data_IF_952784175835
#
_entry.id   IF_952784175835
#
_cell.length_a   1.000
_cell.length_b   1.000
_cell.length_c   1.000
_cell.angle_alpha   90.00
_cell.angle_beta   90.00
_cell.angle_gamma   90.00
#
_symmetry.space_group_name_H-M   'P 1'
#
loop_
_entity.id
_entity.type
_entity.pdbx_description
1 polymer ?
#
# COMPACT_ATOMS: atom_id res chain seq x y z
N UNK A 1 12.54 -37.97 -36.49
CA UNK A 1 12.57 -36.64 -37.26
C UNK A 1 10.41 -36.43 -36.21
N UNK A 2 9.90 -37.22 -36.07
CA UNK A 2 8.14 -36.72 -35.97
C UNK A 2 8.45 -36.79 -34.53
N UNK A 3 9.05 -37.58 -33.81
CA UNK A 3 9.13 -36.63 -32.20
C UNK A 3 9.84 -35.06 -31.52
N UNK A 4 10.91 -34.90 -32.30
CA UNK A 4 11.20 -33.55 -32.06
C UNK A 4 10.06 -32.60 -32.24
N UNK A 5 9.11 -33.04 -33.34
CA UNK A 5 7.87 -31.38 -33.61
C UNK A 5 7.03 -31.49 -32.84
N UNK A 6 6.55 -32.68 -31.92
CA UNK A 6 5.69 -32.70 -31.25
C UNK A 6 6.09 -32.14 -29.39
N UNK A 7 7.20 -32.59 -29.14
CA UNK A 7 8.11 -32.23 -28.12
C UNK A 7 8.20 -30.56 -28.11
N UNK A 8 8.43 -30.04 -29.30
CA UNK A 8 8.53 -28.52 -29.36
C UNK A 8 7.38 -28.01 -29.14
N UNK A 9 6.57 -28.53 -29.96
CA UNK A 9 4.89 -28.25 -30.09
C UNK A 9 4.55 -27.55 -28.01
N UNK A 10 4.87 -28.65 -27.56
CA UNK A 10 4.38 -28.94 -26.21
C UNK A 10 4.98 -27.84 -25.25
N UNK A 11 6.17 -27.89 -25.32
CA UNK A 11 7.13 -26.54 -24.88
C UNK A 11 6.53 -25.69 -25.37
N UNK A 12 6.22 -24.79 -26.37
CA UNK A 12 5.21 -23.66 -26.21
C UNK A 12 4.13 -23.74 -26.27
N UNK A 13 3.24 -25.15 -26.02
CA UNK A 13 2.11 -24.93 -25.87
C UNK A 13 2.12 -24.89 -24.08
N UNK A 14 2.85 -25.43 -23.09
CA UNK A 14 3.03 -25.45 -21.87
C UNK A 14 4.34 -24.19 -21.30
N UNK A 15 4.37 -23.53 -22.00
CA UNK A 15 5.31 -21.96 -22.12
C UNK A 15 3.73 -20.66 -22.22
N UNK A 16 2.85 -21.05 -23.45
CA UNK A 16 1.75 -20.42 -23.45
C UNK A 16 0.38 -20.56 -22.12
N UNK A 17 0.50 -21.81 -21.73
CA UNK A 17 -0.23 -22.15 -20.59
C UNK A 17 0.83 -21.23 -19.09
N UNK A 18 1.62 -21.39 -18.99
CA UNK A 18 2.48 -20.46 -18.12
C UNK A 18 2.55 -19.38 -18.39
N UNK A 19 2.42 -18.20 -19.32
CA UNK A 19 1.62 -16.94 -19.73
C UNK A 19 0.45 -16.84 -19.13
N UNK A 20 -0.53 -17.91 -19.67
CA UNK A 20 -1.55 -17.37 -19.37
C UNK A 20 -2.35 -17.71 -17.79
N UNK A 21 -1.25 -18.49 -17.33
CA UNK A 21 -1.36 -19.38 -15.51
C UNK A 21 -1.51 -17.48 -14.37
N UNK A 22 -0.64 -16.76 -15.14
CA UNK A 22 -0.90 -15.05 -15.03
C UNK A 22 -2.15 -14.45 -14.61
N UNK A 23 -3.31 -15.48 -14.51
CA UNK A 23 -4.26 -14.93 -14.18
C UNK A 23 -4.39 -14.67 -12.16
N UNK A 24 -3.86 -13.65 -11.97
CA UNK A 24 -3.68 -13.22 -10.41
C UNK A 24 -4.72 -13.39 -9.52
N UNK A 25 -3.89 -14.62 -8.61
CA UNK A 25 -4.94 -14.75 -7.74
C UNK A 25 -4.21 -14.82 -6.43
N UNK A 26 -4.55 -12.93 -6.41
CA UNK A 26 -4.82 -12.08 -5.11
C UNK A 26 -5.28 -13.17 -3.98
N UNK A 27 -4.11 -13.09 -3.19
CA UNK A 27 -4.36 -13.99 -1.72
C UNK A 27 -4.86 -12.77 -1.17
N UNK A 28 -5.77 -13.34 -0.27
CA UNK A 28 -5.57 -12.32 1.12
C UNK A 28 -4.79 -12.93 2.08
N UNK A 29 -4.48 -12.02 2.84
CA UNK A 29 -3.19 -12.08 4.24
C UNK A 29 -2.61 -12.96 5.12
N UNK A 30 -4.40 -14.13 5.13
CA UNK A 30 -4.84 -14.52 6.04
C UNK A 30 -4.68 -16.41 4.74
N UNK A 31 -4.65 -16.30 3.42
CA UNK A 31 -4.32 -17.79 2.73
C UNK A 31 -5.28 -18.25 2.16
N UNK A 32 -6.71 -17.04 2.64
CA UNK A 32 -8.10 -17.52 2.23
C UNK A 32 -7.84 -17.81 0.46
N UNK A 33 -8.99 -18.52 -0.30
CA UNK A 33 -8.44 -18.15 -1.81
C UNK A 33 -10.12 -17.45 -1.99
N UNK A 34 -9.72 -16.26 -2.58
CA UNK A 34 -10.90 -15.10 -3.33
C UNK A 34 -11.66 -16.17 -4.12
N UNK A 35 -12.85 -16.63 -3.67
CA UNK A 35 -13.69 -17.92 -4.89
C UNK A 35 -14.86 -16.64 -4.86
N UNK A 36 -15.07 -15.93 -4.46
CA UNK A 36 -16.05 -14.99 -5.35
C UNK A 36 -15.69 -13.29 -5.80
N UNK A 37 -14.89 -12.96 -6.47
CA UNK A 37 -15.20 -11.43 -7.01
C UNK A 37 -16.13 -10.74 -7.77
N UNK A 38 -17.44 -11.43 -7.62
CA UNK A 38 -18.41 -10.70 -8.28
C UNK A 38 -19.62 -10.05 -7.58
N UNK A 39 -19.66 -10.24 -5.97
CA UNK A 39 -20.55 -10.03 -5.23
C UNK A 39 -19.99 -8.66 -4.20
N UNK A 40 -18.51 -8.09 -4.55
CA UNK A 40 -18.14 -7.53 -3.43
C UNK A 40 -17.41 -6.48 -3.87
N UNK A 41 -17.93 -5.94 -5.22
CA UNK A 41 -16.82 -5.02 -5.84
C UNK A 41 -17.58 -3.58 -5.72
N UNK A 42 -18.46 -3.05 -4.11
CA UNK A 42 -19.31 -2.19 -4.61
C UNK A 42 -19.05 -1.86 -2.39
N UNK A 43 -18.50 -3.12 -1.89
CA UNK A 43 -18.69 -2.62 -0.61
C UNK A 43 -17.67 -2.87 0.90
N UNK A 44 -16.81 -3.69 0.45
CA UNK A 44 -15.95 -4.61 1.41
C UNK A 44 -14.47 -4.47 1.25
N UNK A 45 -13.73 -3.79 0.90
CA UNK A 45 -12.29 -3.15 0.71
C UNK A 45 -12.07 -1.53 1.15
N UNK A 46 -12.93 -1.16 1.38
CA UNK A 46 -12.16 0.48 1.72
C UNK A 46 -11.65 0.53 3.34
N UNK A 47 -11.68 -0.53 4.34
CA UNK A 47 -11.16 -0.53 5.32
C UNK A 47 -9.99 -0.93 5.63
N UNK A 48 -8.98 -0.31 6.01
CA UNK A 48 -7.20 -0.46 5.67
C UNK A 48 -6.89 -1.73 6.49
N UNK A 49 -5.81 -1.80 6.27
CA UNK A 49 -4.71 -2.95 7.20
C UNK A 49 -4.82 -2.81 8.64
N UNK A 50 -4.97 -3.32 9.88
CA UNK A 50 -5.08 -3.13 11.04
C UNK A 50 -3.92 -3.88 11.62
N UNK A 51 -3.30 -3.79 12.95
CA UNK A 51 -2.64 -4.50 13.72
C UNK A 51 -3.72 -5.81 14.52
N UNK A 52 -2.90 -6.56 15.43
CA UNK A 52 -3.63 -7.33 16.33
C UNK A 52 -4.55 -6.34 17.59
N UNK A 53 -4.36 -4.89 17.76
CA UNK A 53 -5.08 -4.37 18.64
C UNK A 53 -6.13 -3.72 17.61
N UNK A 54 -6.24 -3.64 16.60
CA UNK A 54 -7.24 -3.14 15.93
C UNK A 54 -7.11 -1.75 14.80
N UNK A 55 -5.95 -1.51 15.30
CA UNK A 55 -4.97 0.09 14.87
C UNK A 55 -4.98 -0.36 13.25
N UNK A 56 -5.28 0.98 12.78
CA UNK A 56 -5.09 1.11 11.51
C UNK A 56 -3.90 1.64 10.79
N UNK A 57 -2.96 0.53 10.09
CA UNK A 57 -1.92 0.88 9.59
C UNK A 57 -1.44 1.51 8.42
N UNK A 58 -2.84 1.04 8.01
CA UNK A 58 -2.59 1.68 6.48
C UNK A 58 -4.29 1.78 5.78
N UNK A 59 -4.54 2.66 4.82
CA UNK A 59 -5.63 2.35 4.12
C UNK A 59 -5.46 2.55 2.36
N UNK A 60 -6.24 1.87 1.70
CA UNK A 60 -6.05 1.55 0.01
C UNK A 60 -6.85 1.86 -0.91
N UNK A 61 -6.79 2.23 -1.90
CA UNK A 61 -7.39 2.90 -3.16
C UNK A 61 -7.95 4.19 -2.52
N UNK A 62 -7.60 5.29 -1.80
CA UNK A 62 -8.15 6.30 -1.82
C UNK A 62 -7.88 7.05 -3.19
N UNK A 63 -9.12 7.71 -3.63
CA UNK A 63 -9.22 8.80 -4.75
C UNK A 63 -8.83 9.69 -4.22
N UNK A 64 -7.69 10.62 -5.24
CA UNK A 64 -7.47 11.78 -4.87
C UNK A 64 -7.05 12.16 -6.38
N UNK A 65 -8.01 13.38 -6.52
CA UNK A 65 -8.00 14.16 -8.27
C UNK A 65 -9.04 12.61 -9.19
N UNK A 66 -8.74 11.57 -8.89
CA UNK A 66 -8.82 10.78 -9.98
C UNK A 66 -7.80 9.20 -10.10
N UNK A 67 -7.17 9.69 -9.68
CA UNK A 67 -6.22 9.05 -9.04
C UNK A 67 -5.90 8.10 -7.66
N UNK A 68 -5.81 6.70 -7.64
CA UNK A 68 -6.66 5.80 -6.75
C UNK A 68 -4.44 5.62 -5.90
N UNK A 69 -4.03 6.37 -4.19
CA UNK A 69 -3.48 6.19 -3.93
C UNK A 69 -3.68 5.03 -2.47
N UNK A 70 -2.61 4.59 -2.15
CA UNK A 70 -2.56 3.82 -1.01
C UNK A 70 -1.71 5.13 -0.03
N UNK A 71 -2.50 4.71 1.14
CA UNK A 71 -1.30 5.59 2.61
C UNK A 71 -0.85 4.50 3.59
N UNK A 72 -0.20 4.39 4.53
CA UNK A 72 0.96 3.99 5.16
C UNK A 72 1.01 5.09 6.44
N UNK A 73 0.31 4.82 7.56
CA UNK A 73 0.31 5.74 8.99
C UNK A 73 1.86 5.58 9.21
N UNK A 74 2.90 6.28 9.88
CA UNK A 74 4.15 6.38 10.88
C UNK A 74 4.40 7.06 11.42
N UNK A 75 4.75 6.98 12.27
CA UNK A 75 5.28 7.56 13.54
C UNK A 75 6.98 7.71 14.03
N UNK A 76 7.35 7.38 13.12
CA UNK A 76 8.77 7.01 13.24
C UNK A 76 9.35 8.94 12.43
N UNK A 77 10.54 9.09 12.36
CA UNK A 77 11.31 10.15 12.17
C UNK A 77 10.83 10.48 10.35
N UNK A 78 10.79 11.62 10.50
CA UNK A 78 10.84 12.16 8.39
C UNK A 78 11.87 11.15 8.33
N UNK A 79 13.60 11.33 8.28
CA UNK A 79 14.25 10.58 7.79
C UNK A 79 14.09 8.68 7.31
N UNK A 80 13.20 8.15 8.72
CA UNK A 80 13.25 7.16 8.38
C UNK A 80 11.86 6.38 7.76
N UNK A 81 10.86 7.47 7.41
CA UNK A 81 10.01 7.33 6.28
C UNK A 81 10.23 7.26 4.97
N UNK A 82 10.62 8.97 4.89
CA UNK A 82 11.03 9.28 3.18
C UNK A 82 12.48 9.49 3.03
N UNK A 83 13.37 9.66 4.13
CA UNK A 83 14.68 9.36 3.99
C UNK A 83 15.09 11.27 3.77
N UNK A 84 14.46 11.83 2.05
CA UNK A 84 15.47 13.08 2.06
C UNK A 84 14.09 13.74 1.24
N UNK A 85 14.15 15.16 0.43
CA UNK A 85 12.98 15.70 0.28
C UNK A 85 12.69 15.48 -1.20
N UNK A 86 13.38 14.00 -2.02
CA UNK A 86 13.31 13.12 -2.71
C UNK A 86 12.34 12.32 -2.75
N UNK A 87 12.24 11.78 -1.54
CA UNK A 87 11.25 11.27 -0.98
C UNK A 87 10.05 11.48 -0.56
N UNK A 88 9.21 12.74 -0.81
CA UNK A 88 8.14 13.08 -0.85
C UNK A 88 6.94 12.93 -1.33
N UNK A 89 6.06 12.47 -1.59
CA UNK A 89 4.58 11.91 -2.21
C UNK A 89 4.50 13.67 -2.91
N UNK A 90 4.08 14.43 -2.43
CA UNK A 90 3.88 15.69 -3.06
C UNK A 90 4.68 16.63 -3.02
N UNK A 91 5.00 17.29 -3.28
CA UNK A 91 5.85 19.08 -3.47
C UNK A 91 5.04 20.48 -3.49
N UNK A 92 3.86 20.49 -3.36
CA UNK A 92 3.24 21.87 -3.27
C UNK A 92 1.96 21.05 -2.12
N UNK A 93 1.77 22.59 -0.97
CA UNK A 93 0.90 22.60 0.21
C UNK A 93 -0.31 22.20 -0.83
N UNK A 94 -0.79 22.50 -1.70
CA UNK A 94 -1.94 22.98 -2.26
C UNK A 94 -2.12 20.98 -2.55
N UNK A 95 -1.66 20.21 -2.84
CA UNK A 95 -1.40 18.92 -3.24
C UNK A 95 -1.72 18.63 -2.05
N UNK A 96 -0.34 18.51 -1.26
CA UNK A 96 -0.68 17.66 0.15
C UNK A 96 -2.10 18.23 1.15
N UNK A 97 -2.46 19.35 0.82
CA UNK A 97 -4.02 19.95 1.24
C UNK A 97 -5.14 18.37 0.62
N UNK A 98 -5.15 18.51 -1.04
CA UNK A 98 -5.70 17.36 -1.60
C UNK A 98 -5.94 16.31 -1.28
N UNK A 99 -4.78 15.47 -0.71
CA UNK A 99 -4.56 14.37 0.04
C UNK A 99 -4.63 14.08 0.83
N UNK A 100 -4.81 15.11 2.48
CA UNK A 100 -5.02 15.18 3.45
C UNK A 100 -6.82 15.10 3.43
N UNK A 101 -7.26 15.94 2.45
CA UNK A 101 -8.99 16.16 2.34
C UNK A 101 -9.39 14.68 2.00
N UNK A 102 -8.51 13.95 0.97
CA UNK A 102 -8.87 12.49 0.39
C UNK A 102 -9.28 11.88 1.43
N UNK A 103 -7.80 11.61 2.84
CA UNK A 103 -8.23 10.77 3.45
C UNK A 103 -9.40 10.77 4.35
N UNK A 104 -9.62 12.27 4.69
CA UNK A 104 -11.06 12.44 5.81
C UNK A 104 -12.55 11.70 4.68
N UNK A 105 -12.19 12.56 3.40
CA UNK A 105 -13.77 11.77 2.86
C UNK A 105 -14.00 10.45 2.33
N UNK A 106 -12.79 9.52 2.57
CA UNK A 106 -12.47 8.28 2.55
C UNK A 106 -12.07 7.61 3.52
N UNK A 107 -11.80 7.61 4.56
CA UNK A 107 -11.12 7.04 5.42
C UNK A 107 -11.50 7.53 6.96
N UNK A 108 -11.42 8.86 7.04
CA UNK A 108 -12.11 9.43 8.26
C UNK A 108 -13.20 10.33 8.27
N UNK A 109 -14.28 9.71 7.76
CA UNK A 109 -15.33 10.14 7.53
C UNK A 109 -16.24 9.77 9.11
N UNK A 110 -17.30 10.79 9.19
CA UNK A 110 -17.75 11.30 10.07
C UNK A 110 -19.41 10.47 9.84
N UNK A 111 -18.90 9.23 9.94
CA UNK A 111 -20.28 8.34 10.12
C UNK A 111 -19.81 7.18 10.94
N UNK A 112 -20.88 6.91 11.96
CA UNK A 112 -21.30 5.55 13.08
C UNK A 112 -20.80 4.48 12.41
N UNK A 113 -20.55 4.24 11.10
CA UNK A 113 -19.76 2.80 10.61
C UNK A 113 -18.19 2.80 10.75
N UNK A 114 -17.80 3.90 10.94
CA UNK A 114 -16.12 4.07 10.31
C UNK A 114 -15.42 4.24 11.98
N UNK A 115 -15.14 3.46 12.34
CA UNK A 115 -14.70 3.89 13.90
C UNK A 115 -13.64 4.58 14.32
N UNK A 116 -12.54 4.27 13.21
CA UNK A 116 -11.43 5.35 12.97
C UNK A 116 -11.65 7.06 13.12
N UNK A 117 -12.77 7.18 12.87
CA UNK A 117 -13.49 8.65 13.18
C UNK A 117 -13.62 9.09 14.32
N UNK A 118 -14.37 8.21 14.74
CA UNK A 118 -15.43 8.02 15.98
C UNK A 118 -13.74 8.08 16.93
N UNK A 119 -12.84 7.17 17.21
CA UNK A 119 -12.06 7.06 17.88
C UNK A 119 -10.48 7.22 17.23
N UNK A 120 -9.75 8.82 16.87
CA UNK A 120 -9.05 9.25 16.74
C UNK A 120 -7.59 8.06 16.54
N UNK A 121 -7.32 7.78 17.88
CA UNK A 121 -6.69 6.50 18.95
C UNK A 121 -6.63 5.24 18.36
N UNK A 122 -7.71 4.88 17.27
CA UNK A 122 -7.37 4.16 16.54
C UNK A 122 -6.43 3.95 14.85
N UNK A 123 -5.90 5.09 14.62
CA UNK A 123 -5.12 5.60 13.69
C UNK A 123 -3.73 4.82 14.77
N UNK A 124 -2.89 4.12 14.02
CA UNK A 124 -1.86 3.26 13.90
C UNK A 124 -0.44 4.97 14.65
N UNK A 125 -0.19 4.73 15.61
CA UNK A 125 0.90 5.99 16.20
C UNK A 125 0.19 7.30 16.91
N UNK A 126 -1.52 6.71 16.89
CA UNK A 126 -2.17 8.23 17.75
C UNK A 126 -2.81 7.53 19.02
N UNK A 127 -3.19 8.24 19.72
CA UNK A 127 -3.24 8.23 21.21
C UNK A 127 -4.52 8.84 21.77
N UNK A 128 -5.83 8.47 22.07
CA UNK A 128 -7.28 9.34 21.77
C UNK A 128 -7.31 10.40 23.28
N UNK A 129 -6.73 9.79 24.32
CA UNK A 129 -6.48 10.66 25.50
C UNK A 129 -5.89 12.38 25.72
N UNK A 130 -5.18 12.49 24.12
CA UNK A 130 -3.94 13.52 24.07
C UNK A 130 -4.31 14.26 23.17
N UNK A 131 -5.97 14.30 22.53
CA UNK A 131 -6.16 15.85 21.33
C UNK A 131 -6.38 14.96 20.22
N UNK A 132 -7.11 15.37 19.09
CA UNK A 132 -6.90 15.24 17.87
C UNK A 132 -5.92 14.27 17.12
N UNK A 133 -5.97 13.61 16.45
CA UNK A 133 -4.73 13.28 15.42
C UNK A 133 -5.03 13.51 14.30
N UNK A 134 -3.38 14.11 14.34
CA UNK A 134 -3.19 14.71 12.82
C UNK A 134 -1.83 14.26 11.71
N UNK A 135 -2.61 13.53 11.02
CA UNK A 135 -2.12 12.95 10.17
C UNK A 135 -1.68 13.86 8.87
N UNK A 136 -0.19 13.89 9.11
CA UNK A 136 0.45 14.84 8.43
C UNK A 136 0.80 14.02 7.17
N UNK A 137 0.75 15.15 5.96
CA UNK A 137 1.00 15.11 4.79
C UNK A 137 2.38 15.56 4.20
N UNK A 138 3.68 15.87 3.98
CA UNK A 138 4.38 16.32 4.38
C UNK A 138 4.66 16.62 2.68
N UNK A 139 5.26 18.43 2.39
CA UNK A 139 5.26 18.38 0.94
C UNK A 139 6.53 19.79 0.97
N UNK A 140 7.14 19.82 1.68
CA UNK A 140 8.34 20.82 1.63
C UNK A 140 9.31 20.55 2.54
N UNK A 141 10.52 20.79 2.59
CA UNK A 141 11.53 20.77 3.77
C UNK A 141 12.22 22.20 3.71
N UNK A 142 12.20 22.95 4.84
CA UNK A 142 12.54 23.75 5.11
C UNK A 142 13.55 23.94 6.11
N UNK A 143 15.15 24.02 5.73
CA UNK A 143 16.11 23.77 6.99
C UNK A 143 15.73 22.44 7.48
N UNK A 144 15.75 22.68 8.42
CA UNK A 144 15.38 21.33 9.36
C UNK A 144 13.86 21.39 10.03
N UNK A 145 13.49 22.05 9.27
CA UNK A 145 11.46 22.13 9.28
C UNK A 145 11.18 21.38 8.47
N UNK A 146 10.43 19.92 8.70
CA UNK A 146 9.10 19.56 6.99
C UNK A 146 7.89 20.36 6.86
N UNK A 147 7.34 20.93 6.48
CA UNK A 147 6.37 21.83 6.27
C UNK A 147 5.12 20.73 6.02
N UNK A 148 3.98 20.93 6.47
CA UNK A 148 3.10 19.72 6.13
C UNK A 148 1.55 20.42 5.75
N UNK A 149 0.77 20.01 4.95
CA UNK A 149 -0.61 19.55 5.72
C UNK A 149 -1.03 18.62 6.11
N UNK A 150 -2.04 18.57 6.84
CA UNK A 150 -2.63 17.89 7.69
C UNK A 150 -4.49 17.18 7.80
N UNK A 151 -4.62 15.94 8.11
CA UNK A 151 -5.51 15.48 8.08
C UNK A 151 -5.89 15.71 9.55
N UNK A 152 -6.77 16.33 10.03
CA UNK A 152 -7.33 16.22 11.56
C UNK A 152 -8.41 15.62 11.90
N UNK A 153 -8.54 14.75 12.23
CA UNK A 153 -9.19 13.68 13.30
C UNK A 153 -9.75 14.29 14.30
N UNK A 154 -10.95 14.40 14.89
CA UNK A 154 -11.31 14.63 16.23
C UNK A 154 -12.07 13.51 16.55
N UNK A 155 -12.04 13.41 17.94
CA UNK A 155 -13.24 12.81 18.71
C UNK A 155 -14.91 13.26 18.77
N UNK A 156 -15.64 11.92 18.00
CA UNK A 156 -17.05 12.69 18.08
C UNK A 156 -18.10 13.73 17.52
N UNK A 157 -17.52 14.69 18.02
CA UNK A 157 -18.86 15.81 17.72
C UNK A 157 -17.44 17.09 16.94
N UNK A 158 -16.74 17.50 17.35
CA UNK A 158 -15.71 18.30 16.68
C UNK A 158 -15.76 18.19 14.59
N UNK A 159 -15.85 18.71 14.01
CA UNK A 159 -15.61 18.43 12.50
C UNK A 159 -14.33 18.31 12.16
N UNK A 160 -13.70 17.35 11.80
CA UNK A 160 -12.55 16.91 10.54
C UNK A 160 -12.31 17.91 10.15
N UNK A 161 -10.93 18.52 9.83
CA UNK A 161 -10.84 19.09 9.13
C UNK A 161 -9.46 19.12 8.27
N UNK A 162 -9.27 19.42 7.15
CA UNK A 162 -7.63 19.51 6.59
C UNK A 162 -7.12 21.00 6.52
N UNK A 163 -5.90 21.02 6.78
CA UNK A 163 -5.45 22.26 7.37
C UNK A 163 -4.17 22.29 5.83
N UNK A 164 -4.17 23.24 5.37
CA UNK A 164 -3.40 23.82 4.41
C UNK A 164 -1.87 23.98 5.05
N UNK A 165 -1.53 24.59 5.81
CA UNK A 165 -0.96 25.03 6.81
C UNK A 165 -0.69 24.42 8.07
N UNK A 166 -0.60 23.00 7.92
CA UNK A 166 -0.07 21.53 9.02
C UNK A 166 0.74 22.12 9.77
N UNK A 167 1.12 21.48 11.36
CA UNK A 167 2.33 21.66 12.34
C UNK A 167 3.38 21.19 11.08
N UNK A 168 4.47 22.39 11.26
CA UNK A 168 5.64 22.00 11.30
C UNK A 168 6.40 21.21 11.90
N UNK A 169 6.96 20.09 11.44
CA UNK A 169 8.23 18.86 12.42
C UNK A 169 9.30 19.08 12.49
N UNK A 170 10.56 18.69 13.09
CA UNK A 170 11.62 18.39 12.51
C UNK A 170 11.68 16.89 11.70
N UNK A 171 12.75 17.54 11.03
CA UNK A 171 13.75 16.30 9.83
C UNK A 171 13.92 15.17 10.74
N UNK A 172 14.04 15.46 11.90
CA UNK A 172 15.05 14.19 12.71
C UNK A 172 14.04 13.88 14.24
N UNK A 173 13.13 14.38 14.12
CA UNK A 173 12.00 14.00 15.38
C UNK A 173 11.27 13.10 14.86
N UNK A 174 11.50 12.26 16.00
CA UNK A 174 10.58 10.65 16.18
C UNK A 174 9.50 11.00 16.82
N UNK A 175 8.03 10.86 15.88
CA UNK A 175 6.31 11.23 16.17
C UNK A 175 5.88 10.10 17.27
N UNK A 176 6.90 9.13 17.83
CA UNK A 176 6.97 8.27 18.40
C UNK A 176 6.42 9.02 19.95
N UNK A 177 7.54 9.95 20.11
CA UNK A 177 6.96 10.62 21.27
C UNK A 177 6.23 11.82 21.45
N UNK A 178 5.50 12.21 20.36
CA UNK A 178 4.18 12.97 19.97
C UNK A 178 3.46 11.96 19.53
N UNK A 179 2.45 11.49 20.65
CA UNK A 179 1.30 10.63 20.63
C UNK A 179 0.25 11.29 19.87
N UNK A 180 0.11 12.44 19.06
CA UNK A 180 -1.05 13.27 18.41
C UNK A 180 -0.13 13.50 16.90
N UNK A 181 0.99 13.03 16.31
CA UNK A 181 1.37 13.19 15.02
C UNK A 181 1.60 11.74 14.37
N UNK A 182 1.45 11.62 13.33
CA UNK A 182 1.68 10.61 12.34
C UNK A 182 1.46 10.95 10.73
N UNK A 183 2.62 10.57 10.24
CA UNK A 183 2.80 10.70 8.93
C UNK A 183 2.03 9.92 8.06
N UNK A 184 1.55 10.17 7.32
CA UNK A 184 0.97 9.72 6.06
C UNK A 184 1.78 9.44 4.46
N UNK A 185 2.03 8.10 4.71
CA UNK A 185 3.01 8.03 3.61
C UNK A 185 2.47 7.23 2.56
N UNK A 186 2.24 8.07 1.15
CA UNK A 186 1.27 7.61 0.26
C UNK A 186 2.24 6.87 -0.88
N UNK A 187 1.39 5.76 -1.78
CA UNK A 187 1.77 5.58 -2.54
C UNK A 187 1.07 5.03 -3.77
N UNK A 188 1.14 5.11 -5.35
CA UNK A 188 -0.04 4.98 -6.29
C UNK A 188 -0.24 3.58 -5.83
N UNK A 189 -1.34 3.13 -5.51
CA UNK A 189 -1.82 1.87 -5.35
C UNK A 189 -1.50 0.93 -6.55
N UNK A 190 -1.22 1.95 -7.71
CA UNK A 190 -0.54 0.33 -9.11
C UNK A 190 0.68 0.10 -8.27
N UNK A 191 1.23 0.57 -7.95
CA UNK A 191 3.00 0.70 -7.16
C UNK A 191 2.68 -1.06 -6.50
N UNK A 192 1.60 -1.28 -5.65
CA UNK A 192 1.68 -2.52 -4.67
C UNK A 192 1.52 -3.45 -5.79
N UNK A 193 1.57 -4.02 -7.21
CA UNK A 193 1.27 -4.77 -7.70
C UNK A 193 3.09 -5.01 -8.54
N UNK A 194 3.70 -3.80 -9.02
CA UNK A 194 4.91 -3.56 -9.29
C UNK A 194 6.31 -4.40 -9.02
N UNK A 195 6.37 -5.09 -7.69
CA UNK A 195 7.27 -5.80 -7.18
C UNK A 195 7.13 -7.00 -6.80
N UNK A 196 6.17 -7.81 -7.39
CA UNK A 196 6.48 -9.32 -7.43
C UNK A 196 7.43 -9.53 -8.16
N UNK A 197 8.46 -8.98 -7.82
CA UNK A 197 9.93 -10.11 -8.48
C UNK A 197 9.27 -11.82 -9.09
N UNK A 198 9.21 -11.69 -10.37
CA UNK A 198 8.41 -12.78 -10.79
C UNK A 198 10.00 -13.96 -10.34
N UNK A 199 8.97 -14.98 -9.09
CA UNK A 199 10.02 -15.64 -8.50
C UNK A 199 10.83 -16.59 -9.40
N UNK A 200 11.97 -15.87 -9.03
CA UNK A 200 13.32 -17.09 -9.75
C UNK A 200 12.81 -18.45 -10.42
N UNK A 201 12.44 -18.79 -9.33
CA UNK A 201 11.70 -20.06 -9.00
C UNK A 201 10.75 -20.54 -10.61
N UNK A 202 10.20 -19.55 -10.85
CA UNK A 202 9.57 -20.17 -12.40
C UNK A 202 10.53 -20.22 -13.43
N UNK A 203 11.33 -19.33 -13.55
CA UNK A 203 12.66 -19.40 -14.05
C UNK A 203 13.59 -20.96 -14.31
N UNK A 204 13.76 -21.32 -12.62
CA UNK A 204 14.73 -22.01 -12.44
C UNK A 204 14.01 -23.69 -12.53
N UNK A 205 12.08 -23.72 -12.30
CA UNK A 205 11.79 -24.91 -12.90
C UNK A 205 11.63 -25.31 -14.23
N UNK A 206 11.94 -24.18 -14.92
CA UNK A 206 11.64 -24.02 -16.29
C UNK A 206 13.05 -24.89 -16.68
N UNK A 207 14.02 -24.04 -16.22
CA UNK A 207 15.30 -25.03 -16.65
C UNK A 207 15.83 -26.46 -16.09
N UNK A 208 15.45 -26.27 -15.22
CA UNK A 208 15.05 -28.06 -14.72
C UNK A 208 14.49 -28.93 -14.98
N UNK A 209 13.34 -28.35 -15.91
CA UNK A 209 12.34 -29.56 -16.71
C UNK A 209 13.17 -29.44 -18.35
N UNK A 210 14.25 -28.34 -18.81
CA UNK A 210 14.86 -28.11 -19.80
C UNK A 210 15.59 -28.99 -19.60
N UNK A 211 16.05 -29.28 -18.50
CA UNK A 211 18.10 -30.38 -18.25
C UNK A 211 16.97 -31.56 -18.25
N UNK A 212 16.01 -32.49 -17.61
CA UNK A 212 15.82 -33.41 -17.07
C UNK A 212 15.11 -33.99 -19.12
N UNK A 213 14.50 -33.23 -19.99
CA UNK A 213 14.30 -33.02 -21.43
C UNK A 213 15.54 -34.09 -22.04
N UNK A 214 16.80 -33.15 -22.07
CA UNK A 214 18.15 -33.44 -22.65
C UNK A 214 18.51 -34.41 -21.97
N UNK A 215 18.35 -35.01 -20.69
CA UNK A 215 18.85 -35.95 -20.16
C UNK A 215 18.58 -37.33 -20.76
N UNK A 216 17.37 -37.13 -21.06
CA UNK A 216 16.22 -38.32 -21.67
C UNK A 216 16.73 -38.55 -23.36
N UNK A 217 17.36 -37.52 -24.11
CA UNK A 217 17.52 -37.53 -25.19
C UNK A 217 18.61 -38.97 -25.56
N UNK A 218 19.73 -37.98 -24.47
CA UNK A 218 20.99 -38.92 -24.40
C UNK A 218 20.73 -40.43 -24.30
N UNK A 219 20.18 -40.76 -23.18
CA UNK A 219 19.80 -42.29 -23.39
C UNK A 219 19.56 -43.18 -24.46
N UNK A 220 18.83 -42.47 -25.02
CA UNK A 220 18.01 -43.34 -26.10
C UNK A 220 18.97 -43.37 -27.60
N UNK A 221 20.62 -42.69 -27.50
CA UNK A 221 21.15 -42.66 -28.72
C UNK A 221 22.60 -43.68 -28.09
N UNK A 222 22.54 -43.70 -26.90
CA UNK A 222 23.59 -45.12 -26.39
C UNK A 222 22.97 -46.74 -27.12
#
# INVERSE_FOLDING_TARGET
MKNIKILFSLCITLLLLVQTAHAKLIRVSDGGLVSDLALEAGLVFRTGFRDLNEKLLAAYNIDVDGQLYDVQFSNSSFNTVFGDSSGLDVSTSNDALRFSQALLDTVLVDNIVNIYDYVPGLVDGCVVALGPCFILTPYEISGTSVLTSAALNYELFFTDQALLNGPSVQFDSDLANFSIFVFADWSLSSDRFSTVDQPLIASFIALYLLVLLCQRKAVKLS
#
